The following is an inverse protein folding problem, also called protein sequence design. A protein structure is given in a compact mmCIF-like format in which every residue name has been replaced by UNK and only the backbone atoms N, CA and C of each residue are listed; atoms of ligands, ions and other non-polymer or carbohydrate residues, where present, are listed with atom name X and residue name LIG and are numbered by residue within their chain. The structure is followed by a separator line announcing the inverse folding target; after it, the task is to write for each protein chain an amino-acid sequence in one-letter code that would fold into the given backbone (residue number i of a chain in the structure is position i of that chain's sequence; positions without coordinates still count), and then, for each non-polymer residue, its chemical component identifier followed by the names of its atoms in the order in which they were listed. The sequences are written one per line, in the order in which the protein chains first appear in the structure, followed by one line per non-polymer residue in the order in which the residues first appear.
data_IF_143100005938
#
_entry.id   IF_143100005938
#
_cell.length_a   1.000
_cell.length_b   1.000
_cell.length_c   1.000
_cell.angle_alpha   90.00
_cell.angle_beta   90.00
_cell.angle_gamma   90.00
#
_symmetry.space_group_name_H-M   'P 1'
#
loop_
_entity.id
_entity.type
_entity.pdbx_description
1 polymer ?
#
# COMPACT_ATOMS: atom_id res chain seq x y z
N UNK A 1 -5.62 -6.30 -11.58
CA UNK A 1 -4.84 -5.16 -10.11
C UNK A 1 -3.08 -4.40 -10.43
N UNK A 2 -2.59 -3.23 -10.14
CA UNK A 2 -1.23 -2.85 -10.14
C UNK A 2 -1.04 -2.33 -8.87
N UNK A 3 -0.32 -2.44 -8.57
CA UNK A 3 0.51 -1.81 -6.94
C UNK A 3 1.80 -1.43 -7.53
N UNK A 4 1.78 -0.03 -7.17
CA UNK A 4 3.41 0.83 -7.82
C UNK A 4 3.97 1.60 -6.16
N UNK A 5 4.96 0.78 -6.24
CA UNK A 5 5.66 2.13 -4.99
C UNK A 5 6.78 2.46 -5.37
N UNK A 6 6.45 3.65 -4.91
CA UNK A 6 7.86 4.90 -5.87
C UNK A 6 8.75 5.23 -4.64
N UNK A 7 10.37 6.30 -4.62
CA UNK A 7 10.25 7.01 -3.63
C UNK A 7 10.07 8.41 -4.26
N UNK A 8 9.10 9.10 -3.12
CA UNK A 8 8.89 10.56 -3.02
C UNK A 8 10.45 11.53 -4.00
N UNK A 9 9.80 12.35 -4.89
CA UNK A 9 11.49 13.58 -5.05
C UNK A 9 10.62 14.84 -5.15
N UNK A 10 8.70 14.84 -5.35
CA UNK A 10 8.57 15.93 -4.69
C UNK A 10 8.12 16.98 -3.37
N UNK A 11 8.96 17.56 -3.48
CA UNK A 11 9.24 18.45 -2.38
C UNK A 11 7.76 18.89 -1.68
N UNK A 12 6.67 19.31 -2.25
CA UNK A 12 5.08 19.94 -2.38
C UNK A 12 4.68 19.07 -1.31
N UNK A 13 4.64 17.39 -1.66
CA UNK A 13 4.00 16.15 -0.92
C UNK A 13 5.10 15.98 0.58
N UNK A 14 4.56 15.95 1.68
CA UNK A 14 5.49 15.51 2.76
C UNK A 14 5.10 14.06 3.01
N UNK A 15 5.60 13.42 2.11
CA UNK A 15 5.72 12.33 2.07
C UNK A 15 7.00 11.32 1.45
N UNK A 16 7.87 10.35 2.10
CA UNK A 16 8.79 9.73 1.73
C UNK A 16 8.88 9.45 0.61
N UNK A 17 7.61 8.13 -0.25
CA UNK A 17 7.29 7.25 -0.79
C UNK A 17 5.85 7.17 -1.05
N UNK A 18 5.43 6.94 -2.48
CA UNK A 18 4.32 6.95 -2.97
C UNK A 18 3.81 5.59 -3.08
N UNK A 19 2.79 4.80 -2.48
CA UNK A 19 1.59 3.57 -3.59
C UNK A 19 0.70 4.40 -3.93
N UNK A 20 0.46 3.19 -5.38
CA UNK A 20 -0.35 3.83 -6.32
C UNK A 20 -0.72 2.72 -6.15
N UNK A 21 -2.56 2.55 -6.01
CA UNK A 21 -2.96 1.16 -6.41
C UNK A 21 -4.18 1.36 -7.13
N UNK A 22 -3.90 0.64 -8.43
CA UNK A 22 -4.68 0.49 -9.72
C UNK A 22 -5.78 -0.80 -9.61
N UNK A 23 -7.12 -0.81 -9.54
CA UNK A 23 -8.33 -1.92 -9.79
C UNK A 23 -8.49 -1.89 -10.94
N UNK A 24 -9.10 -2.86 -11.46
CA UNK A 24 -9.14 -3.50 -12.68
C UNK A 24 -10.43 -4.38 -12.45
N UNK A 25 -11.75 -4.02 -11.88
CA UNK A 25 -12.66 -4.67 -11.92
C UNK A 25 -13.12 -5.37 -13.04
N UNK A 26 -13.80 -6.35 -12.84
CA UNK A 26 -14.61 -6.91 -14.43
C UNK A 26 -15.69 -6.06 -14.26
N UNK A 27 -16.71 -5.99 -15.17
CA UNK A 27 -17.72 -5.95 -15.95
C UNK A 27 -18.93 -6.85 -14.50
N UNK A 28 -20.11 -5.76 -13.94
CA UNK A 28 -20.82 -6.37 -13.14
C UNK A 28 -20.18 -7.03 -11.66
N UNK A 29 -19.06 -6.67 -11.31
CA UNK A 29 -18.32 -6.72 -9.98
C UNK A 29 -19.25 -6.85 -8.96
N UNK A 30 -19.39 -8.12 -8.08
CA UNK A 30 -20.39 -7.81 -7.20
C UNK A 30 -20.08 -7.26 -5.81
N UNK A 31 -18.66 -6.86 -6.01
CA UNK A 31 -18.33 -5.57 -4.72
C UNK A 31 -19.25 -4.46 -5.16
N UNK A 32 -18.97 -3.93 -6.67
CA UNK A 32 -19.69 -2.27 -7.13
C UNK A 32 -18.79 -2.04 -7.22
N UNK A 33 -18.03 -0.50 -6.93
CA UNK A 33 -16.73 0.57 -6.96
C UNK A 33 -16.12 -0.48 -5.63
N UNK A 34 -14.77 0.48 -5.99
CA UNK A 34 -13.78 0.82 -4.99
C UNK A 34 -14.16 1.67 -4.02
N UNK A 35 -14.78 1.48 -2.59
CA UNK A 35 -15.01 3.28 -2.10
C UNK A 35 -13.73 3.76 -1.46
N UNK A 36 -13.11 3.00 -1.14
CA UNK A 36 -11.83 3.11 -0.08
C UNK A 36 -10.63 2.08 -0.41
N UNK A 37 -9.74 2.57 -0.59
CA UNK A 37 -8.46 2.15 0.61
C UNK A 37 -7.69 2.80 1.66
N UNK A 38 -7.78 1.75 2.79
CA UNK A 38 -7.35 2.34 3.79
C UNK A 38 -5.64 2.50 4.28
N UNK A 39 -4.67 2.10 3.30
CA UNK A 39 -3.69 2.33 3.86
C UNK A 39 -3.01 0.82 3.25
N UNK A 40 -1.61 0.39 4.06
CA UNK A 40 -1.25 -0.82 3.90
C UNK A 40 -0.62 -1.22 5.42
N UNK A 41 -0.52 -2.33 5.74
CA UNK A 41 0.02 -3.65 7.09
C UNK A 41 0.73 -4.34 6.19
N UNK A 42 1.65 -4.26 7.37
CA UNK A 42 3.12 -5.68 6.59
C UNK A 42 2.81 -6.73 7.28
N UNK A 43 3.60 -7.70 6.90
CA UNK A 43 3.59 -9.22 7.88
C UNK A 43 4.05 -9.78 7.79
N UNK A 44 4.91 -10.57 8.83
CA UNK A 44 5.83 -12.15 8.05
C UNK A 44 5.31 -13.11 7.98
N UNK A 45 3.94 -13.33 7.88
CA UNK A 45 3.00 -14.66 7.15
C UNK A 45 1.79 -14.33 6.83
N UNK A 46 1.30 -14.60 5.46
CA UNK A 46 -0.33 -14.62 5.23
C UNK A 46 -1.24 -14.89 6.83
N UNK A 47 -0.73 -15.60 7.65
CA UNK A 47 -1.97 -15.59 8.80
C UNK A 47 -1.30 -14.73 9.65
N UNK A 48 -0.27 -13.94 9.53
CA UNK A 48 -0.01 -13.22 10.72
C UNK A 48 -0.84 -11.94 11.10
N UNK A 49 -0.67 -11.09 12.08
CA UNK A 49 -1.30 -9.77 12.39
C UNK A 49 -0.46 -8.97 11.81
N UNK A 50 -0.93 -8.31 10.71
CA UNK A 50 -0.46 -7.10 10.17
C UNK A 50 -0.06 -5.68 11.36
N UNK A 51 1.12 -4.79 10.97
CA UNK A 51 1.58 -3.88 11.83
C UNK A 51 1.29 -2.69 10.48
N UNK A 52 0.85 -1.68 10.77
CA UNK A 52 0.19 -0.29 10.26
C UNK A 52 1.58 0.33 9.37
N UNK A 53 2.28 0.90 8.42
CA UNK A 53 2.72 1.91 8.30
C UNK A 53 2.12 3.18 8.18
N UNK A 54 3.13 4.22 8.70
CA UNK A 54 2.19 5.46 8.64
C UNK A 54 2.41 5.93 7.47
N UNK A 55 0.84 5.78 7.21
CA UNK A 55 0.68 6.71 5.58
C UNK A 55 -0.69 7.64 5.43
N UNK A 56 -0.84 8.24 4.73
CA UNK A 56 -2.21 8.63 4.51
C UNK A 56 -3.09 8.15 3.01
N UNK A 57 -3.46 7.48 2.75
CA UNK A 57 -4.50 6.93 1.70
C UNK A 57 -5.68 7.97 1.05
N UNK A 58 -5.41 8.78 -0.15
CA UNK A 58 -6.41 9.06 -0.87
C UNK A 58 -6.77 8.90 -2.07
N UNK A 59 -8.34 8.90 -2.75
CA UNK A 59 -9.08 8.21 -3.48
C UNK A 59 -8.79 9.49 -5.11
N UNK A 60 -7.97 9.22 -5.84
CA UNK A 60 -8.00 9.49 -6.84
C UNK A 60 -9.55 9.23 -7.56
N UNK A 61 -10.15 8.72 -7.85
CA UNK A 61 -11.29 7.95 -8.88
C UNK A 61 -11.44 6.42 -8.72
N UNK A 62 -12.54 6.22 -8.85
CA UNK A 62 -12.95 4.59 -8.69
C UNK A 62 -12.28 3.71 -8.85
N UNK A 63 -11.12 3.71 -9.20
CA UNK A 63 -9.68 2.57 -9.65
C UNK A 63 -8.83 2.99 -9.46
N UNK A 64 -8.04 4.42 -8.95
CA UNK A 64 -6.88 4.86 -8.66
C UNK A 64 -7.04 5.43 -7.45
N UNK A 65 -6.32 5.18 -6.52
CA UNK A 65 -5.91 5.35 -4.92
C UNK A 65 -4.32 5.62 -4.78
N UNK A 66 -3.99 6.48 -4.10
CA UNK A 66 -2.68 6.95 -4.26
C UNK A 66 -2.55 7.00 -2.26
N UNK A 67 -1.33 6.28 -1.77
CA UNK A 67 -1.04 6.04 -0.37
C UNK A 67 0.26 7.01 -0.59
N UNK A 68 -0.12 8.16 0.20
CA UNK A 68 1.39 8.72 0.42
C UNK A 68 2.18 8.35 2.50
N UNK A 69 2.95 7.47 2.36
CA UNK A 69 3.99 7.67 3.28
C UNK A 69 4.45 8.35 3.76
N UNK A 70 4.50 8.73 5.04
CA UNK A 70 5.02 9.82 5.85
C UNK A 70 6.60 9.84 5.77
N UNK A 71 6.39 11.41 5.42
CA UNK A 71 8.06 12.03 4.78
C UNK A 71 8.07 12.46 6.65
N UNK A 72 8.25 12.27 7.51
CA UNK A 72 8.59 12.59 8.78
C UNK A 72 9.69 11.36 9.56
N UNK A 73 10.54 12.24 9.34
CA UNK A 73 12.22 11.09 9.53
C UNK A 73 11.83 10.19 10.34
N UNK A 74 11.25 9.98 11.41
CA UNK A 74 11.39 8.60 12.12
C UNK A 74 10.29 7.84 11.82
N UNK A 75 9.00 8.14 11.83
CA UNK A 75 8.57 7.49 10.94
C UNK A 75 8.75 6.86 9.48
N UNK A 76 9.28 7.92 8.99
CA UNK A 76 9.70 7.27 7.30
C UNK A 76 10.99 6.49 7.76
N UNK A 77 11.69 6.41 8.37
CA UNK A 77 12.73 5.44 8.64
C UNK A 77 12.22 4.03 9.24
N UNK A 78 11.13 3.89 10.61
CA UNK A 78 10.24 2.85 10.04
C UNK A 78 9.98 2.40 9.52
N UNK A 79 8.82 2.93 8.88
CA UNK A 79 8.49 2.37 7.65
C UNK A 79 9.50 2.02 6.72
N UNK A 80 10.19 2.40 6.19
CA UNK A 80 11.35 1.59 5.32
C UNK A 80 11.81 0.49 6.03
N UNK A 81 12.22 0.51 7.31
CA UNK A 81 12.47 -0.85 8.20
C UNK A 81 11.34 -1.83 8.21
N UNK A 82 10.26 -1.37 8.06
CA UNK A 82 8.76 -2.35 8.42
C UNK A 82 8.56 -2.98 6.82
N UNK A 83 8.90 -2.48 6.05
CA UNK A 83 8.43 -2.98 4.14
C UNK A 83 9.63 -3.40 3.80
N UNK A 84 11.06 -3.16 4.21
CA UNK A 84 12.18 -4.24 4.17
C UNK A 84 12.20 -5.74 4.97
N UNK A 85 11.45 -5.78 5.91
CA UNK A 85 11.79 -6.64 6.85
C UNK A 85 10.55 -7.70 7.20
N UNK A 86 9.44 -7.29 6.26
CA UNK A 86 8.38 -7.97 6.13
C UNK A 86 7.90 -8.85 4.95
N UNK A 87 7.43 -10.23 4.92
CA UNK A 87 7.53 -10.57 3.25
C UNK A 87 5.69 -10.79 2.77
N UNK A 88 5.21 -10.24 3.55
CA UNK A 88 3.73 -9.72 3.13
C UNK A 88 3.04 -8.27 3.38
N UNK A 89 1.98 -8.02 2.29
CA UNK A 89 1.58 -6.62 2.13
C UNK A 89 0.12 -7.22 2.44
N UNK A 90 -0.91 -6.70 3.70
CA UNK A 90 -1.79 -5.99 3.18
C UNK A 90 -2.81 -4.87 2.73
N UNK A 91 -3.99 -4.99 1.80
CA UNK A 91 -4.48 -3.30 1.43
C UNK A 91 -5.62 -3.84 1.68
N UNK A 92 -6.41 -3.35 3.19
CA UNK A 92 -7.50 -3.46 3.74
C UNK A 92 -8.22 -2.37 2.78
N UNK A 93 -9.71 -2.66 2.41
CA UNK A 93 -10.57 -2.08 1.74
C UNK A 93 -12.12 -1.73 1.66
N UNK A 94 -12.35 -0.81 1.54
CA UNK A 94 -14.19 -0.82 1.49
C UNK A 94 -14.70 -0.92 -0.24
N UNK A 95 -15.65 -1.73 -0.32
CA UNK A 95 -15.97 -1.83 -1.56
C UNK A 95 -17.43 -0.42 -1.33
N UNK A 96 -18.16 -0.23 -2.54
CA UNK A 96 -19.26 0.76 -2.76
C UNK A 96 -20.40 0.00 -1.64
N UNK A 97 -20.68 -1.23 -1.73
CA UNK A 97 -21.31 -2.05 -0.78
C UNK A 97 -21.34 -1.71 0.42
N UNK A 98 -20.20 -1.43 1.46
CA UNK A 98 -20.01 -1.38 2.36
C UNK A 98 -19.23 -2.20 2.76
N UNK A 99 -18.97 -3.30 2.33
CA UNK A 99 -18.03 -4.33 2.45
C UNK A 99 -17.27 -4.43 2.47
N UNK A 100 -16.22 -5.33 3.77
CA UNK A 100 -14.90 -4.54 4.02
C UNK A 100 -14.09 -5.56 2.95
N UNK A 101 -12.84 -5.61 2.32
CA UNK A 101 -12.37 -6.62 1.93
C UNK A 101 -10.57 -6.23 2.38
N UNK A 102 -9.78 -7.56 2.28
CA UNK A 102 -8.23 -7.49 2.35
C UNK A 102 -7.70 -7.96 1.13
N UNK A 103 -6.93 -7.16 0.52
CA UNK A 103 -6.10 -8.06 -0.41
C UNK A 103 -4.51 -8.48 0.13
N UNK A 104 -4.24 -9.47 0.11
CA UNK A 104 -2.74 -10.25 0.76
C UNK A 104 -1.82 -10.36 -0.23
N UNK A 105 -0.77 -9.93 -0.20
CA UNK A 105 0.00 -10.14 -1.66
C UNK A 105 1.62 -10.48 -0.77
N UNK A 106 1.58 -11.94 -1.27
CA UNK A 106 3.30 -12.31 -0.49
C UNK A 106 4.20 -11.09 -1.59
N UNK A 107 5.64 -10.68 -1.30
CA UNK A 107 6.75 -10.54 -1.67
C UNK A 107 6.88 -11.66 -2.20
N UNK A 108 7.61 -12.23 -3.57
CA UNK A 108 8.65 -12.86 -3.65
C UNK A 108 10.07 -12.60 -3.27
N UNK A 109 11.19 -13.51 -3.87
CA UNK A 109 12.23 -12.93 -4.11
C UNK A 109 12.47 -11.53 -4.83
N UNK A 110 12.40 -11.54 -6.00
CA UNK A 110 12.40 -10.08 -7.16
C UNK A 110 11.58 -8.93 -6.39
N UNK A 111 10.29 -9.37 -5.55
CA UNK A 111 9.77 -8.19 -5.00
C UNK A 111 10.34 -7.75 -3.74
N UNK A 112 11.32 -8.48 -3.07
CA UNK A 112 11.68 -8.00 -2.11
C UNK A 112 13.26 -7.60 -2.47
N UNK A 113 14.04 -7.89 -3.59
CA UNK A 113 15.16 -6.83 -4.05
C UNK A 113 14.65 -5.62 -4.62
N UNK A 114 13.41 -5.24 -5.31
CA UNK A 114 13.10 -4.49 -5.14
C UNK A 114 12.48 -3.43 -4.92
N UNK A 115 12.08 -3.60 -3.50
CA UNK A 115 11.77 -3.09 -1.90
C UNK A 115 13.09 -2.87 -1.18
N UNK A 116 14.16 -3.46 -1.04
CA UNK A 116 15.52 -3.13 -0.75
C UNK A 116 16.17 -1.92 -1.46
N UNK A 117 16.14 -1.55 -3.13
CA UNK A 117 16.48 -0.79 -3.69
C UNK A 117 15.18 0.75 -3.74
N UNK A 118 14.13 0.41 -3.57
CA UNK A 118 13.09 1.65 -3.54
C UNK A 118 13.18 2.23 -2.42
N UNK A 119 13.16 1.69 -1.21
CA UNK A 119 13.39 1.84 0.05
C UNK A 119 15.03 2.26 0.83
N UNK A 120 15.97 1.91 -0.35
CA UNK A 120 17.47 2.13 0.30
C UNK A 120 17.26 3.86 0.98
N UNK A 121 18.09 4.21 1.79
CA UNK A 121 18.27 5.49 2.34
C UNK A 121 18.88 6.54 1.40
#
# INVERSE_FOLDING_TARGET
MVVSFRRNFDSSLSASHTVQVDFKPPLGFAGGSIEQVMGLMLKTSEQAKGVPIDALSVKIDDTHFLIGMSGVAQNASANRRLIRSRDWIDIPLFYGTQRRAILAIAKDGDAAAMFNTVFAD
#
